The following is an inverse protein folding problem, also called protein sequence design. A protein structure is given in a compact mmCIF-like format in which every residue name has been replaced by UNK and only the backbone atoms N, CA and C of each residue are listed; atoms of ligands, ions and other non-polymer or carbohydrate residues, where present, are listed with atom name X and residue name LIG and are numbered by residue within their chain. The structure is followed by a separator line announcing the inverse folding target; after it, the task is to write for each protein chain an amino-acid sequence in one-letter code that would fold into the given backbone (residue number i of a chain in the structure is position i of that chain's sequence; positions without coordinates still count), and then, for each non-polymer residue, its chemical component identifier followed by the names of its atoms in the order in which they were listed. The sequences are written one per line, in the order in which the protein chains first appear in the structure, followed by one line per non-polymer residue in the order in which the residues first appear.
data_IF_097821950777
#
_entry.id   IF_097821950777
#
_cell.length_a   1.000
_cell.length_b   1.000
_cell.length_c   1.000
_cell.angle_alpha   90.00
_cell.angle_beta   90.00
_cell.angle_gamma   90.00
#
_symmetry.space_group_name_H-M   'P 1'
#
loop_
_entity.id
_entity.type
_entity.pdbx_description
1 polymer ?
#
# COMPACT_ATOMS: atom_id res chain seq x y z
N UNK A 1 -22.22 6.97 10.57
CA UNK A 1 -21.69 7.76 9.84
C UNK A 1 -20.77 7.11 8.43
N UNK A 2 -20.89 7.89 6.88
CA UNK A 2 -20.18 7.43 6.45
C UNK A 2 -19.02 7.15 6.17
N UNK A 3 -18.25 5.79 6.13
CA UNK A 3 -17.18 5.04 6.84
C UNK A 3 -16.38 5.20 4.92
N UNK A 4 -16.35 6.13 4.61
CA UNK A 4 -16.16 6.75 3.31
C UNK A 4 -15.18 7.66 3.29
N UNK A 5 -14.17 6.85 2.78
CA UNK A 5 -12.62 8.05 2.54
C UNK A 5 -11.73 7.97 1.00
N UNK A 6 -11.79 9.19 0.94
CA UNK A 6 -11.46 9.85 -0.44
C UNK A 6 -9.83 8.51 -0.56
N UNK A 7 -9.15 8.67 -1.88
CA UNK A 7 -8.38 7.94 -2.17
C UNK A 7 -6.75 8.72 -1.47
N UNK A 8 -7.06 9.70 -1.31
CA UNK A 8 -6.25 10.36 -0.35
C UNK A 8 -6.23 10.17 1.11
N UNK A 9 -7.23 9.96 1.44
CA UNK A 9 -7.26 9.53 2.93
C UNK A 9 -6.07 8.33 3.25
N UNK A 10 -5.58 8.02 2.90
CA UNK A 10 -4.39 6.85 2.10
C UNK A 10 -3.16 7.16 2.15
N UNK A 11 -2.89 8.41 1.67
CA UNK A 11 -1.87 8.77 1.28
C UNK A 11 -1.26 9.85 2.00
N UNK A 12 0.33 10.39 2.28
CA UNK A 12 0.77 11.79 2.44
C UNK A 12 -0.03 12.76 2.03
N UNK A 13 -0.64 13.84 3.09
CA UNK A 13 -1.41 15.14 2.84
C UNK A 13 -0.65 15.62 1.68
N UNK A 14 0.71 15.73 2.19
CA UNK A 14 1.29 16.68 1.06
C UNK A 14 0.76 16.27 -0.12
N UNK A 15 0.14 15.36 -1.19
CA UNK A 15 -0.28 15.16 -2.09
C UNK A 15 -1.54 15.46 -2.40
N UNK A 16 -2.07 16.11 -1.37
CA UNK A 16 -3.89 16.67 -1.79
C UNK A 16 -3.89 17.72 -2.60
N UNK A 17 -2.55 18.31 -2.98
CA UNK A 17 -2.57 19.90 -3.55
C UNK A 17 -2.59 19.43 -4.98
N UNK A 18 -1.49 18.10 -5.28
CA UNK A 18 -0.80 17.70 -6.25
C UNK A 18 -1.27 16.53 -6.95
N UNK A 19 -1.92 15.57 -6.58
CA UNK A 19 -2.56 14.56 -7.36
C UNK A 19 -3.66 15.04 -8.18
N UNK A 20 -4.16 14.51 -9.45
CA UNK A 20 -5.29 14.85 -9.89
C UNK A 20 -6.97 14.64 -9.57
N UNK A 21 -8.01 14.88 -9.90
CA UNK A 21 -9.27 15.32 -9.08
C UNK A 21 -9.23 13.75 -8.80
N UNK A 22 -8.98 12.25 -9.72
CA UNK A 22 -9.70 10.95 -9.09
C UNK A 22 -9.26 10.72 -7.75
N UNK A 23 -8.06 10.69 -7.23
CA UNK A 23 -7.71 10.76 -5.90
C UNK A 23 -9.02 11.38 -4.73
N UNK A 24 -9.61 11.86 -5.21
CA UNK A 24 -10.71 13.03 -4.29
C UNK A 24 -11.83 11.46 -4.25
N UNK A 25 -11.63 11.07 -5.40
CA UNK A 25 -13.04 9.60 -5.63
C UNK A 25 -13.10 9.11 -4.35
N UNK A 26 -14.28 8.74 -3.70
CA UNK A 26 -14.98 7.86 -2.57
C UNK A 26 -14.68 6.57 -2.92
N UNK A 27 -13.77 6.11 -1.85
CA UNK A 27 -13.77 4.90 -2.10
C UNK A 27 -14.37 4.00 -0.76
N UNK A 28 -14.60 2.71 -0.81
CA UNK A 28 -14.88 1.80 0.43
C UNK A 28 -13.22 1.72 1.08
N UNK A 29 -12.97 1.44 2.39
CA UNK A 29 -11.62 1.60 3.80
C UNK A 29 -11.56 -0.10 3.52
N UNK A 30 -10.41 -0.32 3.29
CA UNK A 30 -10.12 -1.17 3.47
C UNK A 30 -10.12 -2.14 5.10
N UNK A 31 -11.42 -2.18 5.74
CA UNK A 31 -11.42 -2.73 7.12
C UNK A 31 -10.92 -4.05 7.02
N UNK A 32 -10.26 -5.05 6.41
CA UNK A 32 -9.66 -6.05 6.49
C UNK A 32 -8.81 -5.84 7.08
N UNK A 33 -7.74 -5.01 6.33
CA UNK A 33 -6.43 -4.32 6.62
C UNK A 33 -6.14 -3.53 7.64
N UNK A 34 -6.20 -3.49 9.13
CA UNK A 34 -6.17 -2.07 10.03
C UNK A 34 -4.82 -2.52 10.50
N UNK A 35 -3.27 -2.23 10.48
CA UNK A 35 -2.34 -2.36 10.80
C UNK A 35 -2.22 -1.56 12.17
N UNK A 36 -2.90 -1.06 12.75
CA UNK A 36 -2.78 -0.74 14.16
C UNK A 36 -3.97 -2.25 15.03
N UNK A 37 -4.61 -2.93 14.55
CA UNK A 37 -5.37 -3.52 15.16
C UNK A 37 -5.22 -5.01 14.32
N UNK A 38 -3.87 -4.87 13.90
CA UNK A 38 -3.29 -6.11 12.78
C UNK A 38 -4.17 -7.61 12.62
N UNK A 39 -4.58 -8.14 11.67
CA UNK A 39 -5.79 -9.40 11.84
C UNK A 39 -5.12 -10.35 11.18
N UNK A 40 -3.79 -9.90 10.92
CA UNK A 40 -2.51 -11.08 10.04
C UNK A 40 -1.41 -11.58 11.31
N UNK A 41 -2.07 -10.78 12.36
CA UNK A 41 -0.62 -10.81 13.82
C UNK A 41 -1.30 -12.54 14.53
N UNK A 42 -0.55 -12.84 14.55
CA UNK A 42 -0.66 -13.99 15.72
C UNK A 42 -0.03 -13.94 16.92
N UNK A 43 -0.61 -13.75 18.01
CA UNK A 43 -0.36 -13.86 19.38
C UNK A 43 -0.17 -14.61 20.23
N UNK A 44 0.46 -15.71 19.70
CA UNK A 44 0.93 -17.10 20.22
C UNK A 44 2.66 -16.68 20.41
N UNK A 45 2.95 -17.33 21.70
CA UNK A 45 3.98 -17.28 22.33
C UNK A 45 4.86 -18.23 21.60
N UNK A 46 4.52 -19.19 20.33
CA UNK A 46 5.59 -20.26 19.56
C UNK A 46 5.40 -20.41 18.38
N UNK A 47 6.21 -19.36 17.49
CA UNK A 47 6.50 -19.24 16.23
C UNK A 47 6.52 -20.56 15.25
N UNK A 48 6.55 -21.24 16.12
CA UNK A 48 6.82 -22.85 15.08
C UNK A 48 5.08 -23.64 14.87
N UNK A 49 4.32 -23.35 16.09
CA UNK A 49 2.88 -23.30 15.52
C UNK A 49 2.00 -22.10 14.88
N UNK A 50 2.28 -21.25 14.04
CA UNK A 50 1.52 -20.12 13.54
C UNK A 50 1.26 -21.00 12.47
N UNK A 51 -0.17 -20.43 11.68
CA UNK A 51 -0.61 -20.46 10.04
C UNK A 51 0.27 -19.77 9.83
N UNK A 52 0.18 -20.51 8.48
CA UNK A 52 1.10 -20.48 7.41
C UNK A 52 1.33 -19.31 6.73
N UNK A 53 -0.06 -18.51 7.01
CA UNK A 53 -0.62 -17.12 6.26
C UNK A 53 0.25 -15.95 7.56
N UNK A 54 0.30 -16.30 8.67
CA UNK A 54 0.37 -15.69 10.03
C UNK A 54 1.62 -14.70 10.02
N UNK A 55 1.82 -13.16 10.19
CA UNK A 55 2.37 -12.20 10.70
C UNK A 55 2.90 -12.95 12.31
N UNK A 56 4.04 -12.24 12.53
CA UNK A 56 4.86 -12.43 13.87
C UNK A 56 4.69 -11.02 14.32
N UNK A 57 4.32 -11.00 15.60
CA UNK A 57 4.29 -10.11 16.48
C UNK A 57 5.05 -8.86 16.38
N UNK A 58 6.42 -9.49 16.10
CA UNK A 58 7.43 -8.53 16.62
C UNK A 58 7.71 -7.71 15.14
N UNK A 59 7.33 -8.06 13.86
CA UNK A 59 7.77 -7.11 12.64
C UNK A 59 5.71 -7.12 11.94
N UNK A 60 5.47 -7.93 11.78
CA UNK A 60 3.87 -7.10 11.85
C UNK A 60 3.63 -7.27 9.78
N UNK A 61 3.43 -6.55 8.74
CA UNK A 61 3.97 -7.04 7.53
C UNK A 61 5.43 -5.78 7.11
N UNK A 62 5.73 -5.32 8.01
CA UNK A 62 6.34 -4.26 8.69
C UNK A 62 7.98 -4.47 8.51
N UNK A 63 8.20 -5.66 7.04
CA UNK A 63 8.92 -6.14 6.71
C UNK A 63 9.77 -5.71 5.67
N UNK A 64 9.30 -4.74 4.58
CA UNK A 64 9.29 -3.85 3.36
C UNK A 64 9.97 -2.61 4.13
N UNK A 65 11.22 -2.43 3.58
CA UNK A 65 11.97 -1.17 3.64
C UNK A 65 11.62 -0.11 2.35
N UNK A 66 11.07 0.66 2.53
CA UNK A 66 10.32 1.80 2.06
C UNK A 66 11.51 2.72 1.74
N UNK A 67 11.81 2.94 0.10
CA UNK A 67 12.76 4.10 -0.33
C UNK A 67 12.00 4.70 -0.46
N UNK A 68 12.19 6.20 0.28
CA UNK A 68 11.57 7.17 0.17
C UNK A 68 12.00 8.76 -0.86
N UNK A 69 11.47 9.43 -1.37
CA UNK A 69 11.53 10.19 -2.72
C UNK A 69 12.57 11.07 -1.49
N UNK A 70 13.34 12.38 -2.36
CA UNK A 70 13.77 13.10 -1.57
C UNK A 70 13.08 14.53 -1.05
N UNK A 71 11.88 14.55 -1.65
CA UNK A 71 10.98 15.92 -1.54
C UNK A 71 9.85 15.33 0.09
N UNK A 72 10.04 13.82 0.03
CA UNK A 72 9.04 13.33 1.29
C UNK A 72 10.04 12.51 1.80
N UNK A 73 11.38 12.65 2.27
CA UNK A 73 12.87 12.78 2.95
C UNK A 73 12.48 14.18 4.15
N UNK A 74 12.56 15.39 2.73
CA UNK A 74 12.28 16.84 3.48
C UNK A 74 11.36 16.83 4.40
N UNK A 75 10.20 16.14 3.87
CA UNK A 75 8.79 16.29 4.24
C UNK A 75 8.81 16.44 5.60
N UNK A 76 9.21 14.52 6.25
CA UNK A 76 9.68 14.09 7.21
C UNK A 76 10.69 14.75 8.11
N UNK A 77 11.61 15.57 7.46
CA UNK A 77 12.21 16.44 8.31
C UNK A 77 11.96 17.88 8.83
N UNK A 78 10.72 17.90 8.02
CA UNK A 78 9.95 19.43 8.54
C UNK A 78 9.19 19.40 9.55
N UNK A 79 7.96 18.29 10.01
CA UNK A 79 7.73 17.72 11.10
C UNK A 79 8.12 17.02 12.17
N UNK A 80 7.57 18.63 12.88
CA UNK A 80 8.01 18.60 14.31
C UNK A 80 7.44 17.69 15.34
N UNK A 81 6.41 17.40 14.92
CA UNK A 81 5.59 15.70 15.59
C UNK A 81 5.83 14.72 15.28
N UNK A 82 6.98 14.54 14.50
CA UNK A 82 7.46 12.95 13.61
C UNK A 82 9.04 13.04 14.55
N UNK A 83 9.01 12.67 15.98
CA UNK A 83 10.20 12.81 16.41
C UNK A 83 11.20 11.29 16.18
N UNK A 84 10.45 10.48 16.68
CA UNK A 84 10.96 9.15 15.85
C UNK A 84 11.70 8.82 14.40
N UNK A 85 10.51 9.05 13.61
CA UNK A 85 10.81 8.88 12.03
C UNK A 85 11.40 9.75 12.34
N UNK A 86 11.75 11.32 12.18
CA UNK A 86 12.85 12.42 12.07
C UNK A 86 13.99 11.58 12.28
N UNK A 87 14.05 11.38 13.67
CA UNK A 87 15.47 10.51 14.01
C UNK A 87 16.49 9.32 12.98
N UNK A 88 15.33 8.50 12.82
CA UNK A 88 15.81 7.30 12.26
C UNK A 88 16.15 7.87 10.71
N UNK A 89 15.69 8.69 9.99
CA UNK A 89 16.05 9.33 9.05
C UNK A 89 17.50 10.24 8.67
N UNK A 90 17.78 10.59 10.23
CA UNK A 90 18.50 11.68 10.54
C UNK A 90 19.76 10.23 10.75
N UNK A 91 19.68 9.51 11.34
CA UNK A 91 20.75 8.87 11.21
C UNK A 91 21.23 8.01 10.12
N UNK A 92 20.19 7.27 9.18
CA UNK A 92 20.31 6.59 7.71
C UNK A 92 20.98 7.94 7.17
N UNK A 93 20.86 9.57 6.73
CA UNK A 93 21.68 10.28 6.26
C UNK A 93 23.07 10.31 6.62
N UNK A 94 23.21 10.50 8.19
CA UNK A 94 24.43 10.38 8.49
C UNK A 94 25.08 9.08 8.22
N UNK A 95 24.87 8.46 7.82
CA UNK A 95 25.53 6.44 7.74
C UNK A 95 25.84 6.72 6.07
N UNK A 96 25.82 7.33 5.15
CA UNK A 96 25.85 7.68 4.09
C UNK A 96 25.91 6.18 3.49
N UNK A 97 25.27 5.26 3.70
CA UNK A 97 25.27 4.31 2.84
C UNK A 97 24.06 4.15 1.55
N UNK A 98 22.66 4.63 1.83
CA UNK A 98 21.69 4.25 0.96
C UNK A 98 21.28 5.97 1.14
N UNK A 99 21.33 7.15 1.62
CA UNK A 99 21.28 8.04 1.50
C UNK A 99 22.14 9.00 0.18
N UNK A 100 20.92 8.95 -0.99
CA UNK A 100 21.36 10.06 -2.17
C UNK A 100 20.66 11.41 -2.41
N UNK A 101 20.89 12.31 -3.38
CA UNK A 101 19.91 13.09 -3.73
C UNK A 101 18.67 12.41 -4.27
N UNK A 102 18.65 11.47 -4.92
CA UNK A 102 17.62 10.83 -5.07
C UNK A 102 16.49 10.36 -4.14
N UNK A 103 16.79 10.61 -2.67
CA UNK A 103 15.73 10.08 -1.93
C UNK A 103 17.03 8.73 -0.65
N UNK A 104 16.30 8.25 0.21
CA UNK A 104 16.68 7.70 1.30
C UNK A 104 16.45 5.93 0.44
N UNK A 105 17.30 5.12 0.73
CA UNK A 105 16.67 4.14 -0.19
C UNK A 105 17.23 2.68 0.78
N UNK A 106 16.33 1.67 0.22
CA UNK A 106 16.66 0.35 0.69
C UNK A 106 17.94 0.10 0.72
N UNK A 107 19.07 -0.03 1.82
CA UNK A 107 20.08 -0.80 1.99
C UNK A 107 20.40 -1.93 0.70
N UNK A 108 21.50 -1.98 0.15
CA UNK A 108 21.81 -3.31 -0.66
C UNK A 108 21.68 -4.82 -0.13
N UNK A 109 22.31 -4.87 0.91
CA UNK A 109 22.17 -5.70 1.72
C UNK A 109 20.96 -6.13 2.59
N UNK A 110 20.25 -5.62 2.72
CA UNK A 110 18.31 -5.80 3.00
C UNK A 110 18.03 -6.24 1.79
N UNK A 111 18.16 -5.48 0.62
CA UNK A 111 17.55 -5.95 -0.39
C UNK A 111 18.03 -7.58 -1.12
N UNK A 112 19.04 -7.96 -1.46
CA UNK A 112 19.27 -9.20 -1.36
C UNK A 112 19.22 -10.10 -0.46
N UNK A 113 18.88 -9.97 0.80
CA UNK A 113 18.16 -10.89 1.85
C UNK A 113 16.95 -10.69 1.75
N UNK A 114 15.79 -9.55 1.44
CA UNK A 114 14.56 -9.24 1.63
C UNK A 114 13.98 -10.20 0.28
N UNK A 115 14.84 -10.00 -1.01
CA UNK A 115 14.51 -10.82 -1.94
C UNK A 115 14.27 -12.05 -2.16
N UNK A 116 15.79 -12.61 -1.43
CA UNK A 116 15.79 -14.22 -1.00
C UNK A 116 14.26 -14.56 0.26
N UNK A 117 14.44 -14.11 0.74
CA UNK A 117 13.35 -14.69 1.70
C UNK A 117 12.09 -14.25 1.43
N UNK A 118 11.79 -13.11 0.45
CA UNK A 118 9.99 -12.93 0.40
C UNK A 118 9.33 -13.72 0.71
N UNK A 119 9.60 -14.89 0.14
CA UNK A 119 8.11 -15.56 0.49
C UNK A 119 7.91 -16.34 1.62
N UNK A 120 9.32 -16.64 2.34
CA UNK A 120 9.02 -16.80 3.55
C UNK A 120 9.40 -16.80 4.99
N UNK A 121 9.84 -15.54 4.57
CA UNK A 121 10.63 -14.15 5.82
C UNK A 121 9.40 -13.07 5.66
N UNK A 122 8.74 -12.63 4.41
CA UNK A 122 7.69 -11.46 4.63
C UNK A 122 7.03 -11.97 5.92
N UNK A 123 6.81 -11.08 7.08
CA UNK A 123 6.18 -10.82 7.79
C UNK A 123 6.82 -11.71 9.53
N UNK A 124 7.35 -12.31 8.86
CA UNK A 124 8.09 -13.44 10.00
C UNK A 124 9.73 -12.93 10.34
N UNK A 125 10.72 -12.82 9.61
CA UNK A 125 11.60 -12.64 9.89
C UNK A 125 12.08 -11.51 10.83
N UNK A 126 12.30 -11.85 12.06
CA UNK A 126 13.05 -10.43 12.85
C UNK A 126 14.04 -9.28 12.34
N UNK A 127 14.88 -10.19 11.36
CA UNK A 127 16.01 -9.41 11.08
C UNK A 127 15.58 -8.93 9.23
N UNK A 128 14.69 -9.09 9.36
CA UNK A 128 14.16 -7.86 8.17
C UNK A 128 13.12 -7.10 8.57
N UNK A 129 13.00 -6.93 9.89
CA UNK A 129 12.19 -5.49 10.52
C UNK A 129 12.70 -4.12 9.79
N UNK A 130 11.48 -3.46 9.09
CA UNK A 130 11.97 -2.43 8.74
C UNK A 130 12.05 -1.27 9.49
N UNK A 131 13.62 -0.73 9.32
CA UNK A 131 14.09 0.22 10.39
C UNK A 131 13.06 1.59 10.82
N UNK A 132 11.85 1.43 10.19
CA UNK A 132 10.56 2.81 10.91
C UNK A 132 9.57 2.01 11.65
N UNK A 133 9.66 0.70 11.62
CA UNK A 133 8.38 0.07 12.35
C UNK A 133 9.27 0.42 14.15
N UNK A 134 8.45 0.85 14.85
CA UNK A 134 8.44 1.21 16.48
C UNK A 134 7.96 -0.06 16.92
N UNK A 135 8.47 -0.88 17.23
CA UNK A 135 8.15 -1.91 18.09
C UNK A 135 7.47 -2.06 19.39
N UNK A 136 7.50 -0.58 20.55
CA UNK A 136 6.80 -0.64 21.74
C UNK A 136 5.59 0.53 21.11
N UNK A 137 5.54 1.09 20.38
CA UNK A 137 4.00 1.43 19.76
C UNK A 137 3.31 0.68 18.64
N UNK A 138 4.17 -0.35 18.38
CA UNK A 138 3.55 -1.36 17.22
C UNK A 138 3.47 -0.13 16.45
N UNK A 139 3.73 0.09 15.88
CA UNK A 139 3.45 0.87 14.49
C UNK A 139 4.37 1.21 13.54
N UNK A 140 4.41 2.42 12.46
CA UNK A 140 5.40 3.15 11.64
C UNK A 140 5.73 4.18 11.99
N UNK A 141 6.55 4.84 12.81
CA UNK A 141 6.66 5.97 12.64
C UNK A 141 7.07 6.89 11.67
N UNK A 142 7.15 6.65 10.51
CA UNK A 142 6.81 7.36 9.53
C UNK A 142 5.41 7.47 8.76
N UNK A 143 4.60 7.03 9.70
CA UNK A 143 3.08 6.37 8.95
C UNK A 143 2.53 7.19 7.85
N UNK A 144 2.71 8.77 8.31
CA UNK A 144 2.05 9.81 7.90
C UNK A 144 2.75 9.68 6.27
N UNK A 145 3.82 9.34 6.23
CA UNK A 145 4.96 10.16 4.76
C UNK A 145 5.69 8.32 4.59
N UNK A 146 4.28 7.48 4.05
CA UNK A 146 4.46 6.30 3.58
C UNK A 146 4.82 6.52 2.31
N UNK A 147 5.79 6.00 1.38
CA UNK A 147 5.89 6.01 -0.23
C UNK A 147 4.60 4.98 -0.59
N UNK A 148 4.92 5.02 -1.95
CA UNK A 148 4.19 3.98 -2.85
C UNK A 148 3.41 2.69 -2.48
N UNK A 149 4.02 2.11 -2.35
CA UNK A 149 4.36 0.69 -1.67
C UNK A 149 3.87 0.90 -0.25
N UNK A 150 3.86 1.21 0.66
CA UNK A 150 3.68 1.15 2.21
C UNK A 150 2.65 1.50 2.25
N UNK A 151 2.04 2.64 0.98
CA UNK A 151 0.40 3.72 1.36
C UNK A 151 -0.51 3.04 0.78
N UNK A 152 0.13 1.76 -0.16
CA UNK A 152 -1.27 1.28 -1.12
C UNK A 152 -1.46 -0.90 -1.22
N UNK A 153 -0.47 -0.69 0.49
CA UNK A 153 -0.17 -2.73 0.30
C UNK A 153 -1.03 -2.58 1.37
N UNK A 154 -1.89 -3.91 1.01
CA UNK A 154 -2.87 -4.41 1.94
C UNK A 154 -3.00 -5.48 2.02
N UNK A 155 -2.99 -6.72 3.65
CA UNK A 155 -2.41 -7.82 3.78
C UNK A 155 -3.92 -8.59 3.14
N UNK A 156 -5.23 -7.91 3.17
CA UNK A 156 -6.33 -8.42 2.64
C UNK A 156 -7.34 -7.53 2.12
N UNK A 157 -7.77 -8.00 1.10
CA UNK A 157 -8.47 -6.75 -0.12
C UNK A 157 -10.00 -7.27 -0.23
N UNK A 158 -10.73 -6.19 0.46
CA UNK A 158 -12.68 -6.29 -0.08
C UNK A 158 -13.12 -6.66 -1.25
N UNK A 159 -11.89 -6.07 -2.36
CA UNK A 159 -12.48 -6.69 -3.45
C UNK A 159 -11.71 -7.79 -4.54
N UNK A 160 -10.97 -8.08 -3.42
CA UNK A 160 -10.17 -9.38 -4.18
C UNK A 160 -9.62 -8.87 -5.18
N UNK A 161 -9.44 -10.12 -6.59
CA UNK A 161 -8.98 -10.07 -7.14
C UNK A 161 -8.71 -8.54 -8.20
N UNK A 162 -10.01 -7.49 -8.11
CA UNK A 162 -10.14 -6.19 -8.39
C UNK A 162 -9.63 -5.26 -7.87
N UNK A 163 -10.12 -5.75 -6.64
CA UNK A 163 -9.08 -4.63 -5.89
C UNK A 163 -7.88 -4.54 -5.23
N UNK A 164 -7.25 -5.75 -5.26
CA UNK A 164 -5.33 -5.85 -5.91
C UNK A 164 -5.65 -5.17 -6.94
N UNK A 165 -5.98 -5.67 -8.48
CA UNK A 165 -5.76 -5.01 -9.73
C UNK A 165 -5.78 -3.09 -9.47
N UNK A 166 -6.55 -2.94 -8.68
CA UNK A 166 -7.28 -1.13 -8.45
C UNK A 166 -5.79 -0.78 -7.55
N UNK A 167 -5.00 -1.48 -6.16
CA UNK A 167 -4.39 -0.97 -5.58
C UNK A 167 -2.77 -1.01 -6.24
N UNK A 168 -2.52 -2.27 -6.77
CA UNK A 168 -1.08 -2.42 -7.49
C UNK A 168 -1.31 -1.35 -8.91
N UNK A 169 -2.54 -1.16 -9.53
CA UNK A 169 -2.52 0.02 -10.62
C UNK A 169 -1.80 1.45 -9.74
N UNK A 170 -2.79 1.85 -8.51
CA UNK A 170 -2.20 3.05 -7.79
C UNK A 170 -1.15 3.12 -7.64
N UNK A 171 -0.47 1.80 -6.53
CA UNK A 171 1.25 1.70 -6.32
C UNK A 171 1.90 2.06 -7.57
N UNK A 172 1.96 1.56 -9.11
CA UNK A 172 2.59 1.72 -9.99
C UNK A 172 2.35 3.33 -10.53
N UNK A 173 1.33 3.91 -10.17
CA UNK A 173 0.65 4.96 -10.64
C UNK A 173 2.15 6.37 -9.38
N UNK A 174 1.85 5.85 -8.56
CA UNK A 174 2.75 6.69 -7.37
C UNK A 174 3.91 6.33 -7.62
N UNK A 175 4.71 5.28 -7.72
CA UNK A 175 6.05 5.01 -8.14
C UNK A 175 6.29 5.52 -9.34
N UNK A 176 5.40 6.11 -10.21
CA UNK A 176 6.48 6.53 -10.97
C UNK A 176 6.15 8.31 -11.08
N UNK A 177 5.11 8.92 -10.27
CA UNK A 177 5.03 10.19 -9.58
C UNK A 177 6.51 10.61 -8.68
N UNK A 178 6.18 9.39 -7.71
CA UNK A 178 7.74 9.35 -6.65
C UNK A 178 9.25 9.71 -7.82
N UNK A 179 9.56 8.84 -8.92
CA UNK A 179 10.75 8.92 -9.44
C UNK A 179 10.66 10.03 -10.37
N UNK A 180 9.53 10.53 -10.83
CA UNK A 180 9.20 11.75 -11.80
C UNK A 180 9.57 12.97 -10.96
N UNK A 181 9.13 13.24 -9.58
CA UNK A 181 9.34 14.35 -9.14
C UNK A 181 10.65 14.30 -8.22
N UNK A 182 11.07 13.17 -8.11
CA UNK A 182 12.57 13.22 -7.50
C UNK A 182 13.40 13.30 -8.87
N UNK A 183 13.50 13.38 -9.99
CA UNK A 183 14.48 13.73 -10.73
C UNK A 183 14.41 15.31 -11.33
N UNK A 184 12.65 15.38 -11.07
CA UNK A 184 12.39 16.98 -11.62
C UNK A 184 13.20 17.73 -10.35
N UNK A 185 13.47 17.55 -9.16
CA UNK A 185 13.89 18.41 -8.52
C UNK A 185 15.68 18.36 -8.41
N UNK A 186 16.23 17.13 -9.08
CA UNK A 186 17.66 17.10 -9.30
C UNK A 186 17.80 17.75 -10.69
N UNK A 187 16.99 17.93 -11.54
CA UNK A 187 17.23 19.16 -12.38
C UNK A 187 17.14 20.72 -12.22
N UNK A 188 16.26 20.77 -11.38
CA UNK A 188 15.34 22.30 -11.00
C UNK A 188 16.86 23.08 -10.17
N UNK A 189 17.48 22.11 -9.35
CA UNK A 189 18.80 22.53 -8.77
C UNK A 189 20.46 21.94 -9.30
N UNK A 190 20.12 21.98 -10.99
CA UNK A 190 21.04 21.71 -11.52
C UNK A 190 22.05 20.61 -11.77
N UNK A 191 21.77 19.43 -11.05
CA UNK A 191 22.37 18.45 -11.81
C UNK A 191 22.54 17.93 -12.83
N UNK A 192 23.30 17.68 -13.53
CA UNK A 192 23.66 17.10 -15.31
C UNK A 192 23.02 16.01 -14.97
N UNK A 193 22.52 15.76 -16.56
CA UNK A 193 21.77 15.00 -17.03
C UNK A 193 22.80 13.24 -16.67
N UNK A 194 23.55 13.10 -17.00
CA UNK A 194 24.61 11.83 -17.35
C UNK A 194 24.71 11.52 -15.94
N UNK A 195 25.03 12.04 -14.73
CA UNK A 195 25.16 11.70 -13.90
C UNK A 195 23.34 11.48 -13.18
N UNK A 196 22.56 12.49 -13.37
CA UNK A 196 21.30 11.77 -12.76
C UNK A 196 20.73 10.31 -13.95
N UNK A 197 21.51 9.84 -15.16
CA UNK A 197 20.77 8.26 -15.65
C UNK A 197 22.26 7.57 -14.67
N UNK A 198 23.02 7.70 -13.94
CA UNK A 198 24.13 7.06 -13.60
C UNK A 198 23.58 6.67 -12.08
N UNK A 199 22.72 7.77 -11.26
CA UNK A 199 22.26 8.10 -10.34
C UNK A 199 20.60 6.70 -10.14
N UNK A 200 19.96 7.09 -11.30
CA UNK A 200 18.80 6.46 -11.52
C UNK A 200 19.00 4.98 -11.56
N UNK A 201 20.59 4.32 -12.43
CA UNK A 201 21.17 3.13 -12.96
C UNK A 201 21.37 2.77 -11.34
N UNK A 202 22.13 3.05 -10.72
CA UNK A 202 23.04 2.47 -9.42
C UNK A 202 22.19 3.09 -7.99
N UNK A 203 21.75 3.57 -8.00
CA UNK A 203 20.64 4.12 -6.74
C UNK A 203 18.91 4.38 -6.96
N UNK A 204 18.44 4.06 -7.84
CA UNK A 204 17.42 4.45 -8.25
C UNK A 204 16.14 3.30 -7.43
N UNK A 205 15.21 3.28 -7.54
CA UNK A 205 13.94 2.53 -7.23
C UNK A 205 13.21 1.31 -8.01
N UNK A 206 14.05 1.44 -9.41
CA UNK A 206 14.29 0.13 -10.42
C UNK A 206 15.71 -0.19 -10.65
N UNK A 207 16.59 -0.53 -9.83
CA UNK A 207 17.59 -1.06 -10.43
C UNK A 207 17.17 -2.11 -10.44
N UNK A 208 17.15 -2.79 -11.79
CA UNK A 208 17.08 -4.42 -11.95
C UNK A 208 18.41 -4.82 -12.69
N UNK A 209 19.66 -3.43 -12.57
CA UNK A 209 20.73 -4.79 -12.57
C UNK A 209 21.12 -5.40 -11.10
N UNK A 210 21.67 -6.70 -11.25
CA UNK A 210 21.85 -8.00 -10.51
C UNK A 210 23.61 -7.61 -10.15
N UNK A 211 23.98 -6.77 -9.89
CA UNK A 211 25.01 -5.88 -9.38
C UNK A 211 25.67 -6.77 -8.46
N UNK A 212 26.83 -7.44 -8.57
CA UNK A 212 27.19 -8.20 -7.51
C UNK A 212 27.81 -7.16 -6.14
N UNK A 213 27.10 -7.51 -5.38
CA UNK A 213 27.27 -6.69 -4.11
C UNK A 213 29.20 -6.67 -3.74
N UNK A 214 29.37 -5.29 -3.30
CA UNK A 214 30.74 -4.95 -3.24
C UNK A 214 30.56 -5.58 -1.94
N UNK A 215 32.12 -5.70 -1.14
CA UNK A 215 31.87 -6.22 0.32
C UNK A 215 31.98 -5.16 0.88
N UNK A 216 31.91 -3.65 1.22
CA UNK A 216 31.42 -2.54 1.50
C UNK A 216 29.81 -2.79 2.00
N UNK A 217 28.79 -3.03 0.87
CA UNK A 217 27.64 -2.82 0.49
C UNK A 217 27.37 -4.23 1.75
N UNK A 218 28.64 -5.36 1.91
CA UNK A 218 27.93 -6.76 2.77
C UNK A 218 28.10 -6.00 4.00
N UNK A 219 29.40 -5.44 4.06
CA UNK A 219 29.24 -5.33 5.39
C UNK A 219 28.22 -3.91 6.15
N UNK A 220 27.96 -3.12 5.44
CA UNK A 220 27.00 -2.03 5.64
C UNK A 220 27.47 -0.92 5.76
N UNK A 221 28.95 -0.59 5.21
CA UNK A 221 29.80 0.51 5.07
C UNK A 221 29.22 1.70 4.62
N UNK A 222 29.93 3.28 4.74
CA UNK A 222 29.30 4.44 4.05
C UNK A 222 29.89 4.10 2.88
N UNK A 223 29.22 4.89 1.99
CA UNK A 223 29.64 5.09 0.46
C UNK A 223 31.39 5.04 0.38
N UNK A 224 31.87 5.08 -0.65
CA UNK A 224 33.45 5.64 -0.82
C UNK A 224 33.34 7.39 -1.06
N UNK A 225 34.13 7.42 -0.06
CA UNK A 225 34.19 9.44 -0.38
C UNK A 225 34.30 9.57 -1.70
N UNK A 226 34.91 9.21 -2.86
CA UNK A 226 34.82 9.49 -3.61
C UNK A 226 33.85 9.61 -4.67
N UNK A 227 33.17 8.79 -4.51
CA UNK A 227 31.74 8.43 -4.98
C UNK A 227 30.56 9.60 -4.12
N UNK A 228 30.87 9.04 -3.06
CA UNK A 228 29.55 10.13 -2.18
C UNK A 228 30.42 11.55 -2.70
N UNK A 229 31.56 12.09 -2.67
CA UNK A 229 31.39 13.54 -3.21
C UNK A 229 30.87 13.45 -4.77
N UNK A 230 31.23 12.73 -5.68
CA UNK A 230 30.85 12.74 -6.95
C UNK A 230 29.28 13.08 -7.02
N UNK A 231 28.63 12.62 -6.56
CA UNK A 231 27.01 12.17 -6.09
C UNK A 231 26.22 13.37 -5.80
N UNK A 232 27.11 13.84 -4.80
CA UNK A 232 26.91 14.82 -3.74
C UNK A 232 26.96 16.61 -4.64
N UNK A 233 28.15 16.34 -4.82
CA UNK A 233 28.77 17.77 -5.35
C UNK A 233 28.21 18.89 -4.74
N UNK A 234 28.14 20.02 -5.02
CA UNK A 234 27.69 21.04 -3.94
C UNK A 234 27.12 20.84 -2.54
N UNK A 235 26.70 20.04 -2.62
CA UNK A 235 25.56 19.26 -1.93
C UNK A 235 26.40 18.45 -0.92
N UNK A 236 27.69 18.36 -0.85
CA UNK A 236 28.27 17.86 -0.15
C UNK A 236 28.11 18.33 1.39
N UNK A 237 27.98 17.15 2.41
CA UNK A 237 28.00 18.35 3.90
C UNK A 237 26.62 18.90 4.06
N UNK A 238 25.86 19.32 3.36
CA UNK A 238 24.38 20.06 3.29
C UNK A 238 23.19 19.05 2.51
N UNK A 239 23.20 18.04 3.01
CA UNK A 239 22.40 17.12 2.63
C UNK A 239 20.73 17.16 3.20
N UNK A 240 21.19 18.14 4.59
CA UNK A 240 19.45 18.50 5.30
C UNK A 240 18.70 19.49 4.25
N UNK A 241 19.75 20.38 3.33
CA UNK A 241 19.69 21.71 2.75
C UNK A 241 18.87 21.16 1.98
N UNK A 242 19.93 20.15 1.54
CA UNK A 242 19.00 19.42 -0.20
C UNK A 242 17.88 19.29 0.25
N UNK A 243 17.16 18.35 1.32
CA UNK A 243 15.78 17.46 1.02
C UNK A 243 15.21 18.94 1.40
N UNK A 244 15.44 19.73 2.16
CA UNK A 244 14.59 20.70 2.66
C UNK A 244 14.08 21.47 1.37
N UNK A 245 15.35 21.82 0.20
CA UNK A 245 15.07 22.31 -1.09
C UNK A 245 13.93 21.54 -1.70
N UNK A 246 14.40 19.88 -1.70
CA UNK A 246 13.88 19.16 -2.81
C UNK A 246 11.94 19.50 -2.38
N UNK A 247 11.74 19.21 -0.75
CA UNK A 247 10.47 19.63 -0.36
C UNK A 247 9.89 20.74 -0.87
N UNK A 248 10.77 22.07 -0.82
CA UNK A 248 9.96 23.37 -0.69
C UNK A 248 9.80 23.29 -2.60
N UNK A 249 10.53 22.97 -3.33
CA UNK A 249 10.46 22.75 -4.90
C UNK A 249 9.23 22.26 -5.16
N UNK A 250 8.82 21.23 -4.45
CA UNK A 250 7.56 20.41 -5.11
C UNK A 250 6.57 20.50 -4.33
N UNK A 251 6.69 21.35 -3.51
CA UNK A 251 5.18 21.95 -2.53
C UNK A 251 4.71 22.98 -3.16
N UNK A 252 5.50 23.93 -4.54
CA UNK A 252 5.15 24.90 -5.31
C UNK A 252 4.47 24.40 -6.56
N UNK A 253 4.16 23.21 -6.37
CA UNK A 253 3.72 22.58 -7.82
C UNK A 253 2.21 22.36 -7.73
N UNK A 254 1.84 22.24 -8.62
CA UNK A 254 0.06 22.18 -8.92
C UNK A 254 -0.57 20.93 -9.94
N UNK A 255 -1.31 20.79 -10.14
CA UNK A 255 -1.39 19.24 -11.33
C UNK A 255 -1.20 19.45 -12.30
N UNK A 256 -1.35 20.75 -12.70
CA UNK A 256 -0.74 20.84 -14.17
C UNK A 256 0.97 21.09 -14.28
N UNK A 257 1.40 21.19 -13.28
CA UNK A 257 2.84 21.13 -13.17
C UNK A 257 3.27 19.49 -13.25
N UNK A 258 2.51 18.26 -12.61
CA UNK A 258 2.29 17.26 -12.50
C UNK A 258 2.42 16.28 -13.47
N UNK A 259 1.22 17.02 -14.29
CA UNK A 259 0.97 16.06 -16.02
C UNK A 259 1.80 16.70 -16.53
N UNK A 260 2.64 17.70 -16.39
CA UNK A 260 3.78 18.16 -17.63
C UNK A 260 4.92 17.28 -17.19
N UNK A 261 5.40 17.14 -15.57
CA UNK A 261 6.75 16.28 -15.48
C UNK A 261 6.06 15.33 -15.79
N UNK A 262 5.19 14.12 -15.38
CA UNK A 262 5.17 12.94 -15.63
C UNK A 262 4.50 12.37 -16.87
N UNK A 263 4.55 13.15 -17.94
CA UNK A 263 3.98 13.06 -19.30
C UNK A 263 3.23 12.24 -20.13
N UNK A 264 3.08 12.05 -21.05
CA UNK A 264 2.52 10.34 -21.23
C UNK A 264 2.33 9.22 -20.84
N UNK A 265 3.39 8.69 -20.17
CA UNK A 265 3.19 7.28 -19.02
C UNK A 265 2.52 8.13 -17.80
N UNK A 266 2.46 9.26 -17.12
CA UNK A 266 1.20 9.65 -15.81
C UNK A 266 -0.29 9.74 -16.66
N UNK A 267 -0.35 10.56 -18.05
CA UNK A 267 -1.80 10.26 -18.57
C UNK A 267 -2.09 8.67 -18.67
N UNK A 268 -1.66 7.90 -19.12
CA UNK A 268 -1.69 6.40 -18.96
C UNK A 268 -1.56 5.52 -17.76
N UNK A 269 -0.94 5.81 -16.64
CA UNK A 269 -1.04 5.52 -15.20
C UNK A 269 -2.77 5.80 -15.15
N UNK A 270 -2.76 7.35 -14.95
CA UNK A 270 -3.89 7.99 -14.55
C UNK A 270 -5.68 7.03 -15.45
N UNK A 271 -5.49 7.16 -16.74
CA UNK A 271 -6.49 6.12 -17.01
C UNK A 271 -6.60 5.00 -16.72
N UNK A 272 -5.65 4.18 -16.53
CA UNK A 272 -5.42 2.92 -16.04
C UNK A 272 -6.01 2.56 -14.45
N UNK A 273 -5.69 3.33 -13.64
CA UNK A 273 -6.31 3.67 -12.42
C UNK A 273 -7.68 4.12 -12.57
N UNK A 274 -8.49 5.24 -13.45
CA UNK A 274 -9.32 5.03 -13.53
C UNK A 274 -10.37 4.13 -14.32
N UNK A 275 -9.96 3.29 -14.46
CA UNK A 275 -10.60 1.50 -15.47
C UNK A 275 -10.46 0.83 -14.10
N UNK A 276 -9.41 0.46 -13.02
CA UNK A 276 -9.35 -0.05 -12.20
C UNK A 276 -10.28 0.37 -11.02
N UNK A 277 -10.57 1.45 -10.57
CA UNK A 277 -11.84 1.88 -9.72
C UNK A 277 -12.53 1.64 -10.52
N UNK A 278 -12.93 1.84 -11.22
CA UNK A 278 -14.57 1.21 -11.99
C UNK A 278 -14.50 -0.32 -11.90
N UNK A 279 -13.64 -0.91 -12.34
CA UNK A 279 -13.85 -2.45 -12.47
C UNK A 279 -13.81 -3.21 -10.55
N UNK A 280 -13.22 -2.21 -9.73
CA UNK A 280 -13.25 -2.51 -8.21
C UNK A 280 -14.60 -2.25 -7.58
N UNK A 281 -15.36 -0.95 -8.15
CA UNK A 281 -16.36 -0.77 -7.39
C UNK A 281 -17.65 -1.46 -8.12
N UNK A 282 -17.33 -2.35 -9.43
CA UNK A 282 -18.61 -2.29 -9.87
C UNK A 282 -19.78 -3.79 -9.16
N UNK A 283 -20.97 -2.99 -8.76
CA UNK A 283 -21.71 -4.36 -8.47
C UNK A 283 -22.86 -4.52 -9.18
N UNK A 284 -23.11 -5.31 -9.90
CA UNK A 284 -24.41 -6.21 -10.95
C UNK A 284 -25.68 -5.69 -9.92
N UNK A 285 -26.59 -5.09 -10.78
CA UNK A 285 -27.89 -4.11 -10.62
C UNK A 285 -29.09 -4.90 -9.38
N UNK A 286 -28.95 -6.23 -9.94
CA UNK A 286 -29.50 -7.48 -9.07
C UNK A 286 -28.40 -8.84 -8.74
N UNK A 287 -28.34 -8.82 -7.46
CA UNK A 287 -27.78 -10.49 -7.02
C UNK A 287 -28.36 -11.07 -6.53
N UNK A 288 -27.97 -12.77 -6.57
CA UNK A 288 -28.32 -13.72 -5.74
C UNK A 288 -27.34 -14.30 -5.18
N UNK A 289 -27.68 -15.24 -4.56
CA UNK A 289 -26.92 -15.93 -3.13
C UNK A 289 -26.20 -17.12 -4.33
N UNK A 290 -24.97 -17.46 -4.07
CA UNK A 290 -24.51 -18.48 -5.05
C UNK A 290 -24.81 -19.93 -4.19
N UNK A 291 -25.54 -20.66 -5.49
CA UNK A 291 -25.90 -21.91 -4.71
C UNK A 291 -25.26 -22.85 -4.65
N UNK A 292 -23.97 -22.86 -5.44
CA UNK A 292 -22.79 -24.11 -5.91
C UNK A 292 -22.01 -23.42 -4.46
N UNK A 293 -22.35 -22.96 -4.27
CA UNK A 293 -20.89 -22.42 -2.90
C UNK A 293 -19.64 -21.83 -3.87
N UNK A 294 -19.00 -20.78 -3.21
CA UNK A 294 -17.86 -20.20 -4.28
C UNK A 294 -16.58 -21.67 -4.76
N UNK A 295 -15.80 -21.10 -5.45
CA UNK A 295 -14.99 -21.81 -5.99
C UNK A 295 -14.24 -21.86 -4.51
N UNK A 296 -14.12 -21.02 -3.38
CA UNK A 296 -13.58 -21.68 -2.31
C UNK A 296 -14.01 -22.40 -1.21
N UNK A 297 -13.28 -23.36 0.06
CA UNK A 297 -13.90 -23.62 0.79
C UNK A 297 -14.72 -22.82 1.92
N UNK A 298 -15.88 -23.02 1.48
CA UNK A 298 -17.24 -21.89 1.86
C UNK A 298 -17.44 -22.95 3.62
N UNK A 299 -17.48 -22.58 5.01
CA UNK A 299 -17.96 -22.85 5.79
C UNK A 299 -19.16 -21.71 6.32
N UNK A 300 -20.49 -22.31 6.39
CA UNK A 300 -21.42 -21.29 6.67
C UNK A 300 -21.95 -21.58 8.04
N UNK A 301 -21.93 -20.85 9.42
CA UNK A 301 -22.56 -21.15 10.31
C UNK A 301 -23.66 -20.33 11.04
N UNK A 302 -24.95 -20.70 10.70
CA UNK A 302 -26.00 -19.87 11.32
C UNK A 302 -26.35 -20.42 12.68
N UNK A 303 -25.68 -18.88 13.57
CA UNK A 303 -26.01 -19.26 14.82
C UNK A 303 -27.91 -18.99 14.97
N UNK A 304 -28.73 -20.09 15.67
CA UNK A 304 -30.14 -20.31 15.50
C UNK A 304 -30.37 -19.07 16.80
N UNK A 305 -29.74 -18.53 18.05
CA UNK A 305 -29.71 -17.88 18.90
C UNK A 305 -30.23 -16.31 18.17
N UNK A 306 -29.28 -15.87 17.31
CA UNK A 306 -28.62 -14.68 17.05
C UNK A 306 -29.04 -14.31 15.72
N UNK A 307 -29.53 -15.45 14.97
CA UNK A 307 -30.13 -15.51 13.43
C UNK A 307 -29.05 -14.82 12.44
N UNK A 308 -27.57 -14.90 13.06
CA UNK A 308 -26.47 -14.09 12.19
C UNK A 308 -25.75 -15.52 11.26
N UNK A 309 -25.05 -15.51 10.23
CA UNK A 309 -24.68 -16.22 9.77
C UNK A 309 -23.20 -15.64 9.50
N UNK A 310 -21.98 -16.46 9.97
CA UNK A 310 -20.70 -16.42 9.95
C UNK A 310 -20.23 -17.05 8.35
N UNK A 311 -19.71 -16.94 7.55
CA UNK A 311 -19.23 -16.97 6.38
C UNK A 311 -17.85 -17.20 6.30
N UNK A 312 -17.10 -18.43 6.25
CA UNK A 312 -15.73 -18.33 6.66
C UNK A 312 -15.08 -18.53 5.11
N UNK A 313 -14.31 -18.30 4.42
CA UNK A 313 -13.89 -18.56 3.56
C UNK A 313 -12.03 -18.45 3.65
N UNK A 314 -11.70 -19.43 2.55
CA UNK A 314 -9.86 -19.44 2.71
C UNK A 314 -9.27 -19.09 1.18
N UNK A 315 -8.83 -17.78 1.01
CA UNK A 315 -8.52 -17.39 -0.28
C UNK A 315 -7.27 -17.65 -0.33
N UNK A 316 -6.89 -18.04 -1.56
CA UNK A 316 -5.62 -18.22 -1.74
C UNK A 316 -5.10 -16.89 -2.60
N UNK A 317 -4.11 -16.10 -2.00
CA UNK A 317 -3.42 -15.18 -2.78
C UNK A 317 -2.05 -15.41 -2.89
N UNK A 318 -1.28 -15.64 -4.03
CA UNK A 318 -0.42 -16.04 -4.63
C UNK A 318 1.22 -16.48 -3.71
N UNK A 319 0.97 -16.16 -2.53
CA UNK A 319 2.07 -17.00 -2.03
C UNK A 319 1.37 -17.45 -0.42
N UNK A 320 0.03 -17.09 0.17
CA UNK A 320 -0.63 -17.61 1.26
C UNK A 320 -1.90 -17.80 1.32
N UNK A 321 -2.34 -18.92 2.11
CA UNK A 321 -4.01 -18.87 2.39
C UNK A 321 -4.84 -17.70 3.16
N UNK A 322 -5.45 -17.16 2.87
CA UNK A 322 -6.24 -15.59 4.15
C UNK A 322 -7.48 -16.31 4.52
N UNK A 323 -8.05 -16.39 5.68
CA UNK A 323 -9.10 -16.47 5.86
C UNK A 323 -9.70 -15.30 6.06
N UNK A 324 -10.88 -15.59 5.34
CA UNK A 324 -11.85 -14.27 5.69
C UNK A 324 -13.03 -14.53 6.32
N UNK A 325 -13.91 -13.77 6.86
CA UNK A 325 -14.81 -14.28 7.60
C UNK A 325 -15.91 -12.68 8.05
N UNK A 326 -17.17 -13.64 6.84
CA UNK A 326 -18.41 -12.12 6.93
C UNK A 326 -19.27 -12.80 8.05
N UNK A 327 -19.33 -11.71 8.48
CA UNK A 327 -21.15 -11.75 9.72
C UNK A 327 -22.03 -11.18 9.16
N UNK A 328 -23.25 -11.51 8.95
CA UNK A 328 -24.27 -11.01 8.06
C UNK A 328 -25.74 -11.58 8.61
N UNK A 329 -26.63 -11.09 9.02
CA UNK A 329 -28.14 -11.54 9.61
C UNK A 329 -28.31 -12.22 8.80
N UNK A 330 -28.84 -13.88 8.48
CA UNK A 330 -29.25 -14.57 8.07
C UNK A 330 -30.55 -14.23 7.20
N UNK A 331 -31.36 -13.31 7.60
CA UNK A 331 -32.74 -12.54 7.04
C UNK A 331 -32.30 -11.80 5.89
N UNK A 332 -31.07 -10.84 6.09
CA UNK A 332 -30.51 -9.93 5.14
C UNK A 332 -29.63 -10.64 4.05
N UNK A 333 -29.10 -11.55 4.28
CA UNK A 333 -28.26 -12.57 3.22
C UNK A 333 -29.84 -13.28 1.90
N UNK A 334 -30.73 -13.50 2.79
CA UNK A 334 -32.26 -13.99 1.62
C UNK A 334 -33.02 -12.99 1.18
N UNK A 335 -32.20 -11.82 1.50
CA UNK A 335 -33.36 -10.78 0.52
C UNK A 335 -33.10 -10.85 -1.09
N UNK A 336 -31.37 -10.83 -1.10
CA UNK A 336 -30.27 -11.52 -2.39
C UNK A 336 -31.30 -12.66 -3.00
N UNK A 337 -32.50 -12.83 -3.50
CA UNK A 337 -32.97 -13.91 -4.23
C UNK A 337 -33.51 -13.50 -5.58
N UNK A 338 -32.61 -12.36 -6.38
CA UNK A 338 -32.16 -12.27 -7.81
C UNK A 338 -33.59 -11.56 -8.20
N UNK A 339 -34.86 -11.14 -7.24
CA UNK A 339 -35.62 -10.76 -7.65
C UNK A 339 -35.82 -8.86 -7.44
N UNK A 340 -34.79 -8.83 -6.86
CA UNK A 340 -34.92 -7.27 -6.00
C UNK A 340 -33.71 -6.54 -6.41
N UNK A 341 -33.49 -5.68 -6.98
CA UNK A 341 -32.11 -4.97 -7.10
C UNK A 341 -31.30 -4.15 -5.86
N UNK A 342 -29.96 -4.09 -5.79
CA UNK A 342 -29.31 -3.86 -4.42
C UNK A 342 -29.60 -2.69 -3.90
N UNK A 343 -30.13 -1.47 -4.84
CA UNK A 343 -30.67 -0.46 -3.31
C UNK A 343 -31.91 -0.85 -2.81
N UNK A 344 -32.88 -1.85 -3.59
CA UNK A 344 -33.92 -2.45 -3.49
C UNK A 344 -33.67 -3.17 -1.63
N UNK A 345 -32.83 -4.19 -1.75
CA UNK A 345 -32.29 -5.00 -0.68
C UNK A 345 -31.75 -4.08 0.37
N UNK A 346 -30.77 -3.30 0.18
CA UNK A 346 -30.73 -2.13 1.07
C UNK A 346 -31.36 -1.30 1.45
N UNK A 347 -32.77 -1.01 0.82
CA UNK A 347 -33.78 -0.71 2.05
C UNK A 347 -34.82 -1.38 2.54
N UNK A 348 -34.75 -2.45 2.39
CA UNK A 348 -35.22 -3.42 3.26
C UNK A 348 -34.86 -4.32 4.00
N UNK A 349 -33.22 -4.34 3.94
CA UNK A 349 -32.49 -4.82 5.18
C UNK A 349 -32.71 -4.11 6.28
N UNK A 350 -32.96 -2.69 6.02
CA UNK A 350 -32.70 -1.49 6.83
C UNK A 350 -34.21 -1.51 7.67
N UNK A 351 -35.61 -1.35 6.98
CA UNK A 351 -36.57 -1.72 7.03
C UNK A 351 -37.10 -2.91 7.61
N UNK A 352 -36.84 -4.03 7.63
CA UNK A 352 -37.27 -5.10 8.09
C UNK A 352 -36.48 -5.65 9.10
N UNK A 353 -35.08 -5.72 8.69
CA UNK A 353 -34.44 -6.22 9.34
C UNK A 353 -33.10 -5.89 10.85
N UNK A 354 -33.43 -4.11 10.49
CA UNK A 354 -33.14 -3.08 11.52
C UNK A 354 -31.55 -2.90 10.78
N UNK A 355 -31.21 -3.77 9.89
CA UNK A 355 -29.77 -4.07 9.69
C UNK A 355 -29.14 -3.05 8.53
N UNK A 356 -28.35 -2.01 9.04
CA UNK A 356 -27.93 -1.21 8.12
C UNK A 356 -26.53 -1.96 7.48
N UNK A 357 -27.17 -2.11 6.24
CA UNK A 357 -26.40 -2.56 4.87
C UNK A 357 -25.29 -1.95 4.39
N UNK A 358 -24.42 -1.73 4.23
CA UNK A 358 -23.14 -1.08 3.69
C UNK A 358 -22.41 -1.37 2.56
N UNK A 359 -22.41 -0.35 1.87
CA UNK A 359 -21.68 -0.57 0.20
C UNK A 359 -21.00 -1.66 -0.15
N UNK A 360 -19.81 -1.17 1.08
CA UNK A 360 -18.65 -2.01 0.83
C UNK A 360 -19.06 -3.60 1.50
N UNK A 361 -19.67 -3.79 1.93
CA UNK A 361 -20.25 -5.30 2.77
C UNK A 361 -20.75 -5.93 1.41
N UNK A 362 -21.89 -5.23 0.37
CA UNK A 362 -21.83 -5.34 -0.77
C UNK A 362 -21.14 -5.94 -1.96
N UNK A 363 -19.99 -4.72 -2.02
CA UNK A 363 -18.70 -5.09 -2.84
C UNK A 363 -18.11 -6.75 -2.28
N UNK A 364 -17.81 -6.79 -0.97
CA UNK A 364 -17.24 -8.04 -0.68
C UNK A 364 -18.22 -9.34 -0.89
N UNK A 365 -18.75 -9.36 -0.54
CA UNK A 365 -19.96 -10.47 -0.90
C UNK A 365 -19.74 -10.75 -2.31
N UNK A 366 -20.06 -10.06 -3.18
CA UNK A 366 -19.51 -10.04 -4.79
C UNK A 366 -18.70 -10.69 -4.63
N UNK A 367 -17.36 -9.80 -4.82
CA UNK A 367 -15.87 -10.17 -5.20
C UNK A 367 -15.53 -12.00 -4.49
N UNK A 368 -15.97 -11.94 -3.16
CA UNK A 368 -16.14 -13.47 -2.43
C UNK A 368 -17.08 -13.89 -3.16
N UNK A 369 -17.51 -14.18 -4.41
CA UNK A 369 -18.42 -15.24 -4.76
C UNK A 369 -19.61 -15.70 -3.33
N UNK A 370 -19.89 -14.90 -2.69
CA UNK A 370 -21.30 -15.28 -1.63
C UNK A 370 -22.15 -14.81 -1.99
N UNK A 371 -22.35 -13.43 -2.98
CA UNK A 371 -23.01 -13.19 -4.36
C UNK A 371 -22.94 -13.24 -5.19
N UNK A 372 -23.79 -13.30 -6.40
CA UNK A 372 -23.24 -13.50 -8.05
C UNK A 372 -24.42 -12.89 -8.81
N UNK A 373 -24.28 -12.72 -9.98
CA UNK A 373 -25.06 -11.58 -11.13
C UNK A 373 -26.46 -12.69 -10.94
N UNK A 374 -27.52 -12.19 -10.89
CA UNK A 374 -28.91 -12.89 -10.92
C UNK A 374 -29.27 -13.10 -12.58
N UNK A 375 -28.10 -12.08 -13.30
CA UNK A 375 -28.58 -12.56 -15.25
C UNK A 375 -27.59 -13.76 -15.27
N UNK A 376 -27.81 -14.69 -16.16
CA UNK A 376 -26.98 -15.86 -16.25
C UNK A 376 -25.69 -15.31 -17.36
N UNK A 377 -24.29 -15.97 -16.76
CA UNK A 377 -23.28 -15.59 -17.64
C UNK A 377 -23.68 -15.93 -18.85
N UNK A 378 -23.65 -15.03 -19.89
CA UNK A 378 -23.79 -15.27 -21.67
C UNK A 378 -24.81 -15.88 -21.84
N UNK A 379 -25.87 -14.59 -22.49
CA UNK A 379 -26.57 -15.13 -23.69
C UNK A 379 -25.64 -14.23 -24.88
#
# INVERSE_FOLDING_TARGET
MNDYHSIFDELPDFYRKLLPRIFSTVIPPEDMSDCASCTMQCRGDNPLQLPEAAFYGAVKCCTYYPDLPNYLVGEILRDKSNGLGKQRILESIRHRGSSTPLGVFMPQRYKVVYDAMINTGFGKASTLACPYFDTEAENCSIWKYRNSVCSTWFCKVNARDKGKFFWETLMNYLKHIERSLSNFVLMEVGYDIHLLTQLNKTCGHDSEDDTEMTPEEVDDLPMRSELYSQIWQQWEGRELEFFATANDIVRQLGPDNLASICGVEGHMHNARLASSLQMMMYVPTVLVQNPVGSQFNVVRNTDSETGMTEIHLLTNDLTYTVPVVFRIPNRVLALFDGNCTVDEVVKDAKKEAGYVLKWETIIKLYSYDVLIDAAPPGM
#
